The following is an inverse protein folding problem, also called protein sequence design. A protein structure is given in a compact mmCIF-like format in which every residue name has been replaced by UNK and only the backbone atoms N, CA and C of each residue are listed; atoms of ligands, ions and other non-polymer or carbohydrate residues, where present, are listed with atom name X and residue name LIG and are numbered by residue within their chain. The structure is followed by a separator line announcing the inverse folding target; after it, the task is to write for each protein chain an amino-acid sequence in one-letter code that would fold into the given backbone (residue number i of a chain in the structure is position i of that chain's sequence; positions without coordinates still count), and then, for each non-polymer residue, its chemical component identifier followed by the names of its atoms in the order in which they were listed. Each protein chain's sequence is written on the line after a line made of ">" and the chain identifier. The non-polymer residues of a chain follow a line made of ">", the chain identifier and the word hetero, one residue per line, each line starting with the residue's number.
data_IF_312484764839
#
_entry.id   IF_312484764839
#
_cell.length_a   1.000
_cell.length_b   1.000
_cell.length_c   1.000
_cell.angle_alpha   90.00
_cell.angle_beta   90.00
_cell.angle_gamma   90.00
#
_symmetry.space_group_name_H-M   'P 1'
#
loop_
_entity.id
_entity.type
_entity.pdbx_description
1 polymer ?
#
# COMPACT_ATOMS: atom_id res chain seq x y z
N UNK A 1 -7.21 -18.97 -6.54
CA UNK A 1 -7.21 -18.11 -5.43
C UNK A 1 -7.91 -16.58 -5.32
N UNK A 2 -8.07 -16.23 -6.58
CA UNK A 2 -8.67 -14.98 -7.05
C UNK A 2 -10.51 -14.94 -6.65
N UNK A 3 -10.97 -16.31 -6.34
CA UNK A 3 -12.51 -16.18 -6.24
C UNK A 3 -12.59 -15.82 -5.09
N UNK A 4 -11.50 -16.17 -4.05
CA UNK A 4 -11.81 -16.16 -2.12
C UNK A 4 -11.41 -14.66 -2.07
N UNK A 5 -10.49 -13.77 -2.70
CA UNK A 5 -10.51 -12.63 -2.57
C UNK A 5 -11.77 -11.43 -3.57
N UNK A 6 -12.26 -12.32 -4.25
CA UNK A 6 -13.48 -11.54 -4.66
C UNK A 6 -14.52 -11.12 -3.80
N UNK A 7 -14.93 -12.56 -3.45
CA UNK A 7 -15.83 -12.74 -2.35
C UNK A 7 -15.54 -12.06 -1.12
N UNK A 8 -14.25 -11.76 -0.24
CA UNK A 8 -13.72 -11.12 0.45
C UNK A 8 -14.18 -9.37 0.23
N UNK A 9 -13.97 -8.72 -1.00
CA UNK A 9 -14.32 -7.60 -1.60
C UNK A 9 -15.81 -7.15 -1.39
N UNK A 10 -16.92 -8.69 -1.87
CA UNK A 10 -17.83 -7.74 -1.58
C UNK A 10 -18.82 -8.15 -0.58
N UNK A 11 -18.30 -8.71 0.45
CA UNK A 11 -18.88 -8.72 1.97
C UNK A 11 -18.19 -7.27 2.74
N UNK A 12 -17.36 -7.07 2.16
CA UNK A 12 -16.57 -5.33 2.59
C UNK A 12 -17.35 -4.33 2.06
N UNK A 13 -17.65 -4.28 0.92
CA UNK A 13 -18.05 -2.69 -0.05
C UNK A 13 -16.94 -2.24 -0.05
N UNK A 14 -15.63 -3.09 -0.62
CA UNK A 14 -14.53 -2.21 -0.81
C UNK A 14 -14.67 -1.25 -2.27
N UNK A 15 -14.36 0.16 -2.06
CA UNK A 15 -14.09 0.79 -3.06
C UNK A 15 -13.53 0.53 -4.40
N UNK A 16 -13.41 0.85 -5.29
CA UNK A 16 -13.08 0.62 -6.32
C UNK A 16 -11.28 0.83 -6.45
N UNK A 17 -10.97 2.15 -5.15
CA UNK A 17 -9.70 2.56 -4.81
C UNK A 17 -9.07 1.98 -3.77
N UNK A 18 -9.77 1.56 -2.96
CA UNK A 18 -9.39 0.17 -2.09
C UNK A 18 -9.02 -1.04 -2.80
N UNK A 19 -10.32 -1.32 -3.57
CA UNK A 19 -9.82 -2.75 -4.60
C UNK A 19 -8.17 -2.59 -5.12
N UNK A 20 -8.04 -1.61 -5.71
CA UNK A 20 -6.63 -1.43 -6.53
C UNK A 20 -5.21 -0.93 -5.47
N UNK A 21 -5.47 -0.78 -4.13
CA UNK A 21 -4.60 -0.18 -3.37
C UNK A 21 -4.69 -1.51 -2.89
N UNK A 22 -5.85 -2.72 -2.34
CA UNK A 22 -5.26 -3.64 -1.85
C UNK A 22 -4.51 -4.75 -3.06
N UNK A 23 -4.91 -4.70 -4.14
CA UNK A 23 -3.93 -5.71 -5.32
C UNK A 23 -2.60 -4.89 -5.66
N UNK A 24 -2.65 -3.70 -5.37
CA UNK A 24 -0.60 -3.00 -5.36
C UNK A 24 -0.40 -3.44 -4.52
N UNK A 25 -1.28 -3.73 -3.21
CA UNK A 25 -0.17 -4.11 -1.69
C UNK A 25 -0.47 -5.87 -1.58
N UNK A 26 -0.35 -6.28 -2.51
CA UNK A 26 -0.74 -7.79 -2.54
C UNK A 26 0.61 -8.83 -1.74
N UNK A 27 0.93 -10.13 -0.90
CA UNK A 27 1.57 -10.75 -0.70
C UNK A 27 2.24 -11.53 -2.06
N UNK A 28 1.86 -11.08 -3.30
CA UNK A 28 2.70 -11.47 -4.77
C UNK A 28 3.82 -11.61 -4.19
N UNK A 29 5.00 -12.38 -4.75
CA UNK A 29 6.44 -12.45 -4.64
C UNK A 29 7.04 -11.09 -6.02
N UNK A 30 6.18 -10.60 -6.85
CA UNK A 30 6.51 -9.81 -7.51
C UNK A 30 5.37 -7.74 -7.31
N UNK A 31 6.74 -7.11 -7.68
CA UNK A 31 6.23 -5.46 -7.00
C UNK A 31 4.69 -5.26 -7.93
N UNK A 32 4.14 -3.96 -7.97
CA UNK A 32 2.79 -3.68 -8.65
C UNK A 32 3.18 -3.01 -9.77
N UNK A 33 2.47 -3.55 -10.80
CA UNK A 33 2.48 -2.96 -12.35
C UNK A 33 2.65 -1.47 -12.48
N UNK A 34 3.68 -0.83 -13.07
CA UNK A 34 3.23 1.00 -13.62
C UNK A 34 2.18 1.13 -14.16
N UNK A 35 1.38 0.10 -14.68
CA UNK A 35 0.24 0.82 -15.40
C UNK A 35 -1.46 0.82 -13.57
N UNK A 36 -0.96 -0.30 -13.01
CA UNK A 36 -2.01 -0.32 -11.35
C UNK A 36 -1.31 1.03 -10.33
N UNK A 37 -0.15 1.13 -10.42
CA UNK A 37 0.33 2.50 -9.82
C UNK A 37 -0.56 3.64 -10.79
N UNK A 38 -0.21 3.74 -11.84
CA UNK A 38 -0.46 5.11 -12.45
C UNK A 38 -2.39 5.04 -12.38
N UNK A 39 -3.26 4.33 -12.75
CA UNK A 39 -4.75 4.27 -12.43
C UNK A 39 -4.87 4.76 -10.87
N UNK A 40 -4.19 4.03 -9.98
CA UNK A 40 -4.02 4.47 -8.39
C UNK A 40 -3.60 6.41 -8.27
N UNK A 41 -2.53 6.70 -8.85
CA UNK A 41 -2.38 7.63 -8.95
C UNK A 41 -3.28 8.97 -9.59
N UNK A 42 -4.20 8.40 -10.28
CA UNK A 42 -5.54 9.29 -11.54
C UNK A 42 -6.61 9.68 -10.34
N UNK A 43 -6.87 8.13 -9.51
CA UNK A 43 -7.55 8.28 -8.26
C UNK A 43 -7.31 9.08 -7.41
N UNK A 44 -6.24 9.68 -6.94
CA UNK A 44 -6.17 10.66 -6.04
C UNK A 44 -6.49 11.68 -6.33
N UNK A 45 -6.05 12.46 -7.50
CA UNK A 45 -7.47 14.25 -7.73
C UNK A 45 -8.71 13.56 -7.27
N UNK A 46 -9.50 12.66 -6.82
CA UNK A 46 -10.95 12.57 -5.79
C UNK A 46 -10.63 12.74 -4.56
N UNK A 47 -11.03 13.60 -4.02
CA UNK A 47 -11.16 13.33 -2.45
C UNK A 47 -11.56 12.15 -2.00
N UNK A 48 -12.04 11.99 -2.25
CA UNK A 48 -12.99 10.46 -1.96
C UNK A 48 -12.08 9.56 -1.66
N UNK A 49 -11.71 9.45 -3.11
CA UNK A 49 -11.10 7.86 -3.35
C UNK A 49 -9.39 8.07 -3.20
N UNK A 50 -8.94 9.47 -2.31
CA UNK A 50 -7.63 9.85 -2.24
C UNK A 50 -7.70 9.33 -0.58
N UNK A 51 -8.89 10.16 0.24
CA UNK A 51 -9.04 9.19 1.58
C UNK A 51 -8.75 7.68 1.57
N UNK A 52 -9.95 7.47 0.85
CA UNK A 52 -9.78 5.80 0.89
C UNK A 52 -7.75 5.06 0.44
N UNK A 53 -7.19 5.46 -0.08
CA UNK A 53 -6.20 5.10 -0.70
C UNK A 53 -5.31 5.69 0.69
N UNK A 54 -5.39 6.34 1.01
CA UNK A 54 -4.17 6.62 2.27
C UNK A 54 -4.78 6.32 3.35
N UNK A 55 -6.09 6.01 3.72
CA UNK A 55 -6.36 5.45 4.78
C UNK A 55 -6.40 3.26 4.72
N UNK A 56 -6.34 3.08 3.30
CA UNK A 56 -5.65 1.49 3.26
C UNK A 56 -4.12 1.58 3.11
N UNK A 57 -2.97 2.32 2.83
CA UNK A 57 -1.93 2.45 2.77
C UNK A 57 -2.00 2.52 4.33
N UNK A 58 -1.75 3.19 5.13
CA UNK A 58 -2.11 3.02 6.33
C UNK A 58 -1.78 2.12 7.35
N UNK A 59 -3.32 1.59 7.17
CA UNK A 59 -3.60 0.08 7.48
C UNK A 59 -2.51 -1.26 7.25
N UNK A 60 -1.89 -1.17 5.31
CA UNK A 60 -0.96 -1.33 5.06
C UNK A 60 0.21 -1.31 5.65
N UNK A 61 0.61 -0.72 5.85
CA UNK A 61 1.99 -0.02 6.78
C UNK A 61 2.30 -0.77 8.04
N UNK A 62 0.91 -0.58 8.88
CA UNK A 62 1.13 -1.54 9.73
C UNK A 62 1.03 -3.11 9.95
N UNK A 63 1.03 -3.32 8.63
CA UNK A 63 1.04 -5.15 8.76
C UNK A 63 2.35 -5.73 9.37
N UNK A 64 2.21 -6.81 9.81
CA UNK A 64 3.44 -7.51 10.29
C UNK A 64 3.98 -8.75 9.90
N UNK A 65 4.88 -9.63 10.64
CA UNK A 65 5.22 -11.02 9.99
C UNK A 65 4.99 -11.81 8.86
N UNK A 66 4.50 -12.57 8.51
CA UNK A 66 4.09 -13.03 7.13
C UNK A 66 3.53 -11.98 5.79
N UNK A 67 3.37 -10.51 6.34
CA UNK A 67 2.28 -9.62 5.65
C UNK A 67 3.76 -8.98 5.28
N UNK A 68 4.91 -8.77 5.52
CA UNK A 68 5.84 -7.82 5.36
C UNK A 68 5.91 -7.66 3.82
N UNK A 69 5.55 -8.19 3.17
CA UNK A 69 5.29 -7.49 1.59
C UNK A 69 4.27 -6.60 1.14
N UNK A 70 3.15 -7.01 2.31
CA UNK A 70 2.13 -5.47 2.40
C UNK A 70 2.83 -3.81 2.85
N UNK A 71 3.37 -4.18 3.78
CA UNK A 71 4.16 -3.39 4.26
C UNK A 71 5.13 -2.35 3.29
N UNK A 72 6.33 -3.26 2.22
CA UNK A 72 7.04 -3.03 1.71
C UNK A 72 6.35 -2.03 -0.10
N UNK A 73 5.22 -3.11 -0.51
CA UNK A 73 4.98 -2.54 -1.54
C UNK A 73 3.63 -1.32 -1.15
N UNK A 74 3.57 -1.15 0.12
CA UNK A 74 2.79 0.25 0.48
C UNK A 74 3.89 1.50 0.14
N UNK A 75 4.94 1.31 1.06
CA UNK A 75 5.92 2.08 0.85
C UNK A 75 6.49 2.46 -0.96
N UNK A 76 6.17 1.31 -1.62
CA UNK A 76 6.44 1.45 -3.34
C UNK A 76 5.85 2.22 -3.64
N UNK A 77 4.36 1.86 -3.55
CA UNK A 77 3.02 2.71 -4.18
C UNK A 77 2.69 4.27 -3.16
N UNK A 78 3.45 4.20 -2.23
CA UNK A 78 3.76 5.74 -1.76
C UNK A 78 4.44 6.41 -2.59
N UNK A 79 5.61 6.17 -2.55
CA UNK A 79 6.72 6.66 -3.50
C UNK A 79 6.22 6.99 -4.55
N UNK A 80 5.62 6.64 -5.52
CA UNK A 80 5.20 6.56 -6.58
C UNK A 80 4.05 7.66 -6.59
N UNK A 81 3.43 7.50 -5.79
CA UNK A 81 2.01 8.50 -5.39
C UNK A 81 2.66 9.65 -4.94
N UNK A 82 3.81 10.16 -4.07
CA UNK A 82 4.48 11.28 -4.00
C UNK A 82 4.48 11.99 -5.37
N UNK A 83 5.51 11.40 -6.07
CA UNK A 83 6.12 11.54 -7.56
C UNK A 83 5.08 12.11 -8.50
N UNK A 84 3.84 11.08 -8.53
CA UNK A 84 3.05 11.35 -10.24
C UNK A 84 1.80 11.53 -9.64
N UNK A 85 1.17 11.38 -8.07
CA UNK A 85 -0.26 11.51 -8.00
C UNK A 85 -0.37 13.45 -7.55
N UNK A 86 -1.75 13.39 -6.89
CA UNK A 86 -2.25 14.65 -6.12
C UNK A 86 -1.42 15.61 -5.07
N UNK A 87 -0.95 16.50 -5.33
CA UNK A 87 0.10 17.72 -4.40
C UNK A 87 -0.99 17.36 -3.01
N UNK A 88 -2.09 16.58 -2.87
CA UNK A 88 -2.78 16.28 -1.62
C UNK A 88 -1.99 15.00 -0.74
N UNK A 89 -1.55 13.93 -1.53
CA UNK A 89 -0.73 13.06 -1.14
C UNK A 89 0.45 13.49 -0.59
N UNK A 90 1.25 14.63 -0.99
CA UNK A 90 2.52 15.10 0.26
C UNK A 90 1.91 15.67 1.38
N UNK A 91 0.88 16.08 1.55
CA UNK A 91 -0.06 16.70 2.85
C UNK A 91 0.04 15.65 3.61
N UNK A 92 -1.20 14.59 3.35
CA UNK A 92 -1.11 13.52 4.30
C UNK A 92 -0.12 12.43 4.69
N UNK A 93 0.94 12.43 3.89
CA UNK A 93 2.20 11.79 4.16
C UNK A 93 2.91 12.67 5.62
N UNK A 94 2.73 13.91 5.04
CA UNK A 94 3.38 15.22 6.39
C UNK A 94 2.04 14.62 7.70
N UNK A 95 1.22 14.79 7.32
CA UNK A 95 0.82 14.87 8.61
C UNK A 95 0.94 13.06 9.15
N UNK A 96 1.00 12.02 8.33
CA UNK A 96 1.20 10.66 8.89
C UNK A 96 2.78 10.36 9.22
N UNK A 97 4.02 11.90 9.10
CA UNK A 97 5.20 11.64 9.40
C UNK A 97 5.59 10.76 10.45
N UNK A 98 5.05 11.02 11.66
CA UNK A 98 5.73 10.14 12.85
C UNK A 98 5.49 8.55 12.82
N UNK A 99 4.50 8.07 11.94
CA UNK A 99 4.33 6.40 11.03
C UNK A 99 4.65 6.28 10.70
N UNK A 100 5.51 7.29 9.77
CA UNK A 100 6.87 6.76 8.69
C UNK A 100 8.08 6.45 9.29
N UNK A 101 8.98 7.34 10.39
CA UNK A 101 9.78 7.08 11.16
C UNK A 101 9.84 5.81 11.56
N UNK A 102 8.58 5.29 12.63
CA UNK A 102 8.30 3.75 13.23
C UNK A 102 8.83 2.44 11.87
N UNK A 103 8.80 2.92 11.02
CA UNK A 103 9.38 2.10 10.00
C UNK A 103 10.37 2.24 9.51
N UNK A 104 11.39 2.84 9.90
CA UNK A 104 12.66 3.31 9.56
C UNK A 104 13.85 1.82 10.34
N UNK A 105 12.97 1.20 11.54
CA UNK A 105 13.98 0.33 12.38
C UNK A 105 12.85 -1.23 11.45
N UNK A 106 12.09 -1.21 11.20
CA UNK A 106 10.84 -2.26 10.31
C UNK A 106 12.11 -3.46 9.88
N UNK A 107 11.97 -4.58 10.03
CA UNK A 107 13.29 -5.84 10.01
C UNK A 107 12.22 -6.39 9.67
N UNK A 108 12.63 -7.66 9.14
CA UNK A 108 12.26 -9.01 9.17
C UNK A 108 12.85 -10.14 8.25
N UNK A 109 13.31 -10.46 9.28
CA UNK A 109 14.62 -12.08 8.85
C UNK A 109 13.54 -13.09 8.59
N UNK A 110 13.32 -13.89 7.19
CA UNK A 110 13.16 -14.98 6.87
C UNK A 110 13.30 -16.19 7.67
N UNK A 111 12.75 -17.23 7.62
CA UNK A 111 13.15 -18.57 8.27
C UNK A 111 14.46 -19.10 7.43
N UNK A 112 14.96 -18.62 6.48
CA UNK A 112 16.06 -18.52 5.90
C UNK A 112 17.64 -17.77 6.39
N UNK A 113 16.88 -17.26 7.44
CA UNK A 113 18.36 -15.99 7.40
C UNK A 113 18.52 -14.61 7.17
N UNK A 114 17.12 -14.29 6.06
CA UNK A 114 17.49 -13.54 5.18
C UNK A 114 16.80 -11.85 6.18
N UNK A 115 17.28 -11.44 5.88
CA UNK A 115 16.25 -10.17 5.95
C UNK A 115 15.88 -9.56 4.88
N UNK A 116 14.37 -9.33 4.97
CA UNK A 116 13.54 -8.99 3.96
C UNK A 116 13.04 -7.31 4.17
N UNK A 117 13.63 -7.17 5.17
CA UNK A 117 13.27 -5.60 5.09
C UNK A 117 14.66 -4.45 4.56
N UNK A 118 15.52 -5.10 4.52
CA UNK A 118 17.02 -4.40 3.67
C UNK A 118 16.66 -4.84 2.81
N UNK A 119 16.63 -3.73 1.66
CA UNK A 119 17.16 -3.97 0.30
C UNK A 119 19.27 -4.29 -0.18
#
# INVERSE_FOLDING_TARGET
>A
MAFRRQVKNFVKNYSDAEIKVREATSNDPWGPSSSLMLDISDLTFNTISLSEIMNMLWHRLNDHGKNWRHVYKSLTLMDYLIKNGSKKVVQHCREGFCNLQTLKDFQHIDEAGKDQGNG
#
